data_IF_660326218032
#
_entry.id   IF_660326218032
#
_cell.length_a   1.000
_cell.length_b   1.000
_cell.length_c   1.000
_cell.angle_alpha   90.00
_cell.angle_beta   90.00
_cell.angle_gamma   90.00
#
_symmetry.space_group_name_H-M   'P 1'
#
loop_
_entity.id
_entity.type
_entity.pdbx_description
1 polymer ?
#
# COMPACT_ATOMS: atom_id res chain seq x y z
N UNK A 1 24.68 22.44 6.40
CA UNK A 1 23.46 22.46 7.47
C UNK A 1 22.89 21.22 7.68
N UNK A 2 22.86 20.83 9.19
CA UNK A 2 22.30 19.63 9.18
C UNK A 2 21.01 19.57 9.51
N UNK A 3 19.97 19.00 8.00
CA UNK A 3 18.91 18.86 7.82
C UNK A 3 17.94 18.13 9.27
N UNK A 4 17.25 18.56 10.10
CA UNK A 4 16.44 18.23 11.30
C UNK A 4 15.82 17.29 10.54
N UNK A 5 14.61 16.60 11.37
CA UNK A 5 13.54 15.71 11.04
C UNK A 5 12.36 16.42 11.09
N UNK A 6 11.57 16.91 9.79
CA UNK A 6 10.11 17.41 10.01
C UNK A 6 9.18 16.66 9.89
N UNK A 7 7.87 17.19 10.35
CA UNK A 7 6.69 15.67 9.91
C UNK A 7 6.08 15.67 8.80
N UNK A 8 6.91 16.57 8.06
CA UNK A 8 6.82 16.37 6.30
C UNK A 8 7.52 14.63 5.69
N UNK A 9 9.08 14.56 6.24
CA UNK A 9 9.32 13.42 6.10
C UNK A 9 9.16 12.04 7.03
N UNK A 10 8.22 12.36 8.11
CA UNK A 10 7.84 11.21 9.16
C UNK A 10 6.44 10.77 8.67
N UNK A 11 5.37 11.74 7.84
CA UNK A 11 4.64 11.30 6.90
C UNK A 11 4.92 10.66 5.24
N UNK A 12 5.93 10.81 4.52
CA UNK A 12 6.64 10.61 3.60
C UNK A 12 6.42 8.75 3.76
N UNK A 13 7.63 8.35 4.94
CA UNK A 13 8.00 7.28 5.63
C UNK A 13 7.17 6.70 6.00
N UNK A 14 6.00 7.12 6.89
CA UNK A 14 4.76 6.37 7.07
C UNK A 14 3.70 6.02 6.00
N UNK A 15 3.57 6.38 5.20
CA UNK A 15 3.10 6.42 4.02
C UNK A 15 3.80 5.21 3.15
N UNK A 16 5.13 5.37 3.03
CA UNK A 16 5.56 4.40 2.60
C UNK A 16 5.63 3.00 3.18
N UNK A 17 5.60 2.54 4.61
CA UNK A 17 5.97 2.13 5.79
C UNK A 17 4.09 1.07 5.36
N UNK A 18 2.94 1.94 5.29
CA UNK A 18 1.92 1.31 5.04
C UNK A 18 1.54 0.81 3.13
N UNK A 19 2.31 1.39 2.75
CA UNK A 19 2.16 0.68 1.46
C UNK A 19 3.31 -0.74 1.38
N UNK A 20 4.36 -0.67 2.10
CA UNK A 20 5.05 -1.68 1.94
C UNK A 20 4.14 -3.22 3.10
N UNK A 21 3.93 -2.47 3.98
CA UNK A 21 2.72 -3.66 4.93
C UNK A 21 1.78 -4.37 3.82
N UNK A 22 0.95 -3.52 3.02
CA UNK A 22 0.07 -3.82 2.10
C UNK A 22 0.84 -5.15 0.96
N UNK A 23 1.33 -4.40 0.54
CA UNK A 23 2.69 -5.17 -0.63
C UNK A 23 3.26 -6.67 0.23
N UNK A 24 3.71 -6.73 1.39
CA UNK A 24 3.90 -7.83 1.94
C UNK A 24 3.30 -8.53 2.13
N UNK A 25 1.51 -8.55 2.26
CA UNK A 25 0.64 -9.20 2.50
C UNK A 25 0.19 -9.92 0.91
N UNK A 26 -0.28 -9.05 0.21
CA UNK A 26 -0.17 -9.06 -1.29
C UNK A 26 0.90 -10.60 -1.70
N UNK A 27 2.09 -10.59 -1.71
CA UNK A 27 3.26 -11.35 -1.92
C UNK A 27 3.29 -12.76 -0.58
N UNK A 28 3.00 -12.11 0.21
CA UNK A 28 2.73 -13.70 1.36
C UNK A 28 1.66 -14.65 0.86
N UNK A 29 0.08 -13.49 0.35
CA UNK A 29 -1.11 -15.18 0.13
C UNK A 29 -0.28 -15.15 -1.79
N UNK A 30 -0.03 -14.73 -2.07
CA UNK A 30 0.94 -14.96 -3.70
C UNK A 30 1.72 -16.21 -3.67
N UNK A 31 2.82 -15.99 -2.55
CA UNK A 31 3.87 -17.24 -2.35
C UNK A 31 3.29 -18.50 -1.78
N UNK A 32 1.58 -18.14 -0.95
CA UNK A 32 0.98 -19.46 -0.59
C UNK A 32 0.22 -20.32 -1.74
N UNK A 33 -0.14 -19.22 -3.03
CA UNK A 33 -1.12 -19.47 -4.05
C UNK A 33 -0.02 -20.54 -4.66
N UNK A 34 1.35 -19.94 -5.24
CA UNK A 34 2.63 -20.55 -5.83
C UNK A 34 2.98 -21.90 -5.34
N UNK A 35 3.36 -22.05 -3.97
CA UNK A 35 3.12 -23.36 -3.05
C UNK A 35 2.47 -24.53 -2.98
N UNK A 36 1.18 -23.94 -3.26
CA UNK A 36 0.47 -25.11 -3.53
C UNK A 36 -0.03 -25.52 -4.77
N UNK A 37 0.77 -24.78 -6.12
CA UNK A 37 0.49 -25.35 -7.36
C UNK A 37 1.95 -26.12 -7.49
N UNK A 38 2.27 -25.39 -7.08
CA UNK A 38 3.94 -26.24 -7.23
C UNK A 38 4.00 -27.93 -6.67
N UNK A 39 3.23 -27.98 -5.42
CA UNK A 39 3.01 -28.86 -4.28
C UNK A 39 2.01 -29.87 -5.42
N UNK A 40 1.19 -29.34 -5.83
CA UNK A 40 0.44 -30.04 -7.11
C UNK A 40 0.80 -30.39 -8.64
N UNK A 41 2.02 -29.79 -9.00
CA UNK A 41 2.37 -30.25 -10.29
C UNK A 41 3.38 -31.47 -9.38
N UNK A 42 4.42 -31.38 -8.89
CA UNK A 42 5.72 -31.81 -7.93
C UNK A 42 4.96 -33.55 -7.64
N UNK A 43 4.24 -33.30 -6.51
CA UNK A 43 4.18 -34.83 -6.12
C UNK A 43 3.91 -35.26 -6.64
N UNK A 44 2.64 -35.17 -7.51
CA UNK A 44 2.45 -36.25 -8.99
C UNK A 44 3.27 -36.68 -9.49
N UNK A 45 4.22 -36.10 -10.41
CA UNK A 45 5.19 -36.23 -10.96
C UNK A 45 5.88 -37.06 -10.58
N UNK A 46 6.60 -36.70 -9.09
CA UNK A 46 7.55 -37.91 -8.13
C UNK A 46 7.21 -38.97 -8.13
N UNK A 47 5.77 -39.03 -7.93
CA UNK A 47 5.23 -40.19 -7.47
C UNK A 47 4.84 -41.07 -9.20
N UNK A 48 4.77 -40.48 -9.83
CA UNK A 48 4.75 -41.22 -11.59
C UNK A 48 5.99 -41.90 -11.85
N UNK A 49 7.08 -40.74 -11.49
CA UNK A 49 8.69 -41.34 -11.38
C UNK A 49 9.37 -42.43 -10.87
N UNK A 50 8.82 -42.09 -9.51
CA UNK A 50 8.95 -43.41 -8.72
C UNK A 50 8.74 -44.82 -8.89
N UNK A 51 7.38 -44.65 -9.13
CA UNK A 51 6.63 -45.98 -10.32
C UNK A 51 7.19 -46.83 -11.35
N UNK A 52 7.39 -45.50 -12.51
CA UNK A 52 8.38 -46.00 -13.46
C UNK A 52 9.11 -46.55 -13.30
N UNK A 53 9.87 -45.68 -12.31
CA UNK A 53 11.42 -46.59 -12.18
C UNK A 53 11.47 -47.68 -11.74
N UNK A 54 10.42 -48.02 -10.31
CA UNK A 54 10.64 -49.23 -9.97
C UNK A 54 9.93 -50.30 -10.91
N UNK A 55 8.85 -49.87 -11.62
CA UNK A 55 8.42 -50.46 -12.91
C UNK A 55 9.35 -51.29 -13.90
N UNK A 56 10.17 -50.08 -14.61
CA UNK A 56 11.51 -50.37 -15.31
C UNK A 56 12.36 -51.50 -14.71
N UNK A 57 12.97 -51.56 -13.46
CA UNK A 57 13.63 -52.43 -12.80
C UNK A 57 13.19 -54.16 -13.11
N UNK A 58 11.55 -54.27 -12.34
CA UNK A 58 11.22 -55.51 -12.34
C UNK A 58 10.25 -55.61 -13.43
N UNK A 59 10.74 -55.09 -14.73
CA UNK A 59 9.82 -55.09 -16.08
C UNK A 59 10.15 -57.10 -16.90
N UNK A 60 11.60 -57.68 -16.02
CA UNK A 60 12.09 -58.71 -16.55
C UNK A 60 11.82 -59.51 -15.96
N UNK A 61 11.13 -59.84 -14.44
CA UNK A 61 10.93 -60.85 -13.89
C UNK A 61 9.24 -60.79 -14.31
N UNK A 62 8.62 -59.91 -14.68
CA UNK A 62 7.22 -60.15 -15.24
C UNK A 62 7.19 -61.90 -16.61
N UNK A 63 5.63 -62.33 -15.33
CA UNK A 63 5.17 -63.36 -16.82
C UNK A 63 5.32 -62.73 -18.63
N UNK A 64 4.92 -63.58 -19.32
CA UNK A 64 5.69 -63.29 -20.55
C UNK A 64 4.51 -63.02 -21.23
N UNK A 65 3.82 -63.49 -20.67
CA UNK A 65 1.96 -62.52 -21.10
C UNK A 65 2.31 -60.83 -21.03
N UNK A 66 2.81 -60.19 -20.33
CA UNK A 66 2.46 -59.31 -19.50
C UNK A 66 3.95 -58.77 -19.80
N UNK A 67 5.18 -58.48 -20.30
CA UNK A 67 6.77 -58.51 -20.88
C UNK A 67 6.33 -57.46 -22.00
N UNK A 68 5.31 -57.42 -22.97
CA UNK A 68 4.80 -56.54 -23.88
C UNK A 68 4.16 -55.61 -23.73
N UNK A 69 3.07 -55.78 -22.78
CA UNK A 69 2.51 -54.29 -22.54
C UNK A 69 3.24 -53.26 -21.09
N UNK A 70 3.92 -54.40 -20.53
CA UNK A 70 4.01 -53.26 -19.47
C UNK A 70 5.54 -52.00 -19.97
N UNK A 71 6.30 -52.33 -20.85
CA UNK A 71 6.97 -51.11 -21.55
C UNK A 71 6.11 -50.00 -22.54
N UNK A 72 4.60 -50.26 -22.98
CA UNK A 72 3.96 -49.38 -22.99
C UNK A 72 3.11 -48.42 -21.80
N UNK A 73 2.78 -48.97 -21.10
CA UNK A 73 2.32 -48.47 -19.82
C UNK A 73 3.11 -47.51 -19.51
N UNK A 74 4.44 -47.97 -18.99
CA UNK A 74 5.56 -47.04 -18.35
C UNK A 74 6.05 -45.97 -19.53
N UNK A 75 5.96 -46.36 -20.66
CA UNK A 75 6.11 -44.99 -21.59
C UNK A 75 5.10 -43.92 -21.58
N UNK A 76 3.83 -44.48 -21.98
CA UNK A 76 2.08 -43.27 -21.10
C UNK A 76 2.79 -42.86 -19.86
N UNK A 77 3.03 -43.29 -18.43
CA UNK A 77 3.21 -42.41 -17.71
C UNK A 77 4.32 -41.51 -18.01
N UNK A 78 5.66 -42.01 -18.17
CA UNK A 78 6.41 -40.87 -18.56
C UNK A 78 6.78 -40.13 -19.56
N UNK A 79 5.66 -40.27 -20.50
CA UNK A 79 4.99 -38.96 -21.16
C UNK A 79 4.06 -38.05 -20.79
N UNK A 80 3.30 -38.66 -19.93
CA UNK A 80 2.63 -37.58 -19.04
C UNK A 80 3.36 -37.11 -17.85
N UNK A 81 4.06 -37.65 -17.41
CA UNK A 81 4.65 -36.64 -16.38
C UNK A 81 6.31 -35.81 -16.81
N UNK A 82 6.29 -36.39 -17.86
CA UNK A 82 6.97 -35.25 -18.46
C UNK A 82 6.43 -33.72 -19.00
N UNK A 83 5.10 -34.14 -19.61
CA UNK A 83 4.23 -33.12 -19.91
C UNK A 83 3.42 -32.63 -18.77
N UNK A 84 3.74 -32.94 -17.77
CA UNK A 84 3.14 -31.77 -16.44
C UNK A 84 4.09 -31.07 -15.68
N UNK A 85 5.61 -31.83 -16.28
CA UNK A 85 6.56 -31.32 -15.80
C UNK A 85 7.03 -29.79 -16.74
N UNK A 86 6.74 -30.45 -17.97
CA UNK A 86 7.23 -29.10 -18.83
C UNK A 86 5.72 -27.85 -18.97
N UNK A 87 4.84 -28.19 -18.66
CA UNK A 87 3.74 -26.89 -17.88
C UNK A 87 4.23 -26.40 -16.89
N UNK A 88 4.79 -27.11 -15.57
CA UNK A 88 5.02 -26.56 -14.91
C UNK A 88 6.11 -25.39 -15.10
N UNK A 89 7.24 -26.05 -15.84
CA UNK A 89 8.41 -25.04 -16.21
C UNK A 89 7.51 -24.16 -16.93
N UNK A 90 6.69 -23.87 -17.86
CA UNK A 90 6.25 -22.60 -18.56
C UNK A 90 5.78 -21.73 -17.99
N UNK A 91 5.11 -22.27 -16.90
CA UNK A 91 4.06 -21.37 -15.87
C UNK A 91 5.04 -20.68 -15.02
N UNK A 92 6.49 -21.38 -14.79
CA UNK A 92 7.42 -20.66 -13.89
C UNK A 92 6.85 -20.57 -12.66
N UNK A 93 6.08 -21.87 -12.76
CA UNK A 93 5.11 -21.74 -10.98
C UNK A 93 6.65 -21.96 -10.04
N UNK A 94 8.11 -22.83 -9.84
CA UNK A 94 8.46 -22.67 -9.03
C UNK A 94 9.52 -21.52 -8.72
N UNK A 95 9.71 -20.73 -9.87
CA UNK A 95 10.24 -19.29 -9.70
C UNK A 95 9.32 -18.44 -9.02
N UNK A 96 8.40 -17.84 -9.83
CA UNK A 96 7.16 -17.49 -9.18
C UNK A 96 7.10 -17.36 -7.50
N UNK A 97 6.74 -18.59 -7.29
CA UNK A 97 7.11 -18.67 -6.01
C UNK A 97 7.79 -18.59 -5.45
N UNK A 98 9.29 -18.67 -5.40
CA UNK A 98 10.31 -18.10 -4.80
C UNK A 98 10.64 -16.56 -4.71
N UNK A 99 10.26 -16.14 -5.85
CA UNK A 99 9.92 -14.38 -6.37
C UNK A 99 9.31 -13.48 -4.83
N UNK A 100 8.25 -14.60 -5.19
CA UNK A 100 7.31 -13.61 -4.16
C UNK A 100 7.53 -13.92 -2.80
N UNK A 101 8.21 -15.33 -2.34
CA UNK A 101 8.47 -15.40 -0.98
C UNK A 101 9.94 -14.30 -0.89
N UNK A 102 11.03 -13.90 -1.73
CA UNK A 102 11.84 -13.12 -1.47
C UNK A 102 11.04 -11.61 -1.11
N UNK A 103 10.25 -11.01 -1.97
CA UNK A 103 9.76 -10.23 -2.02
C UNK A 103 9.06 -9.64 -0.85
N UNK A 104 8.20 -10.50 -0.06
CA UNK A 104 7.97 -11.01 1.30
C UNK A 104 8.55 -10.14 2.06
N UNK A 105 9.92 -11.08 2.34
CA UNK A 105 10.62 -10.92 3.01
C UNK A 105 11.22 -9.63 3.35
N UNK A 106 11.57 -8.69 1.97
CA UNK A 106 12.51 -7.81 1.44
C UNK A 106 10.97 -6.29 1.87
N UNK A 107 9.99 -6.44 1.56
CA UNK A 107 9.08 -5.77 1.82
C UNK A 107 8.71 -5.54 3.66
N UNK A 108 9.07 -6.70 3.86
CA UNK A 108 8.77 -7.05 5.45
C UNK A 108 10.20 -5.96 6.03
N UNK A 109 10.91 -6.43 6.16
CA UNK A 109 12.44 -6.13 6.40
C UNK A 109 12.51 -4.49 5.98
N UNK A 110 11.72 -3.95 5.33
CA UNK A 110 11.93 -2.27 4.47
C UNK A 110 10.64 -1.93 5.77
N UNK A 111 9.50 -2.26 6.18
CA UNK A 111 8.38 -2.06 7.04
C UNK A 111 8.98 -1.84 8.36
N UNK A 112 9.93 -2.97 8.66
CA UNK A 112 10.20 -3.17 9.86
C UNK A 112 11.42 -1.86 10.19
N UNK A 113 11.72 -1.67 9.52
CA UNK A 113 13.47 -0.74 9.43
C UNK A 113 12.56 0.91 9.70
N UNK A 114 11.64 1.09 8.69
CA UNK A 114 10.84 2.46 8.35
C UNK A 114 9.49 2.20 10.11
N UNK A 115 9.29 1.85 10.68
CA UNK A 115 8.68 1.40 11.75
C UNK A 115 9.41 1.95 12.99
N UNK A 116 10.49 0.89 12.82
CA UNK A 116 11.42 1.29 13.89
C UNK A 116 12.32 2.68 13.80
N UNK A 117 12.92 2.78 12.95
CA UNK A 117 13.12 4.87 13.01
C UNK A 117 12.02 5.69 13.31
N UNK A 118 10.48 6.12 12.73
CA UNK A 118 9.70 6.52 13.28
C UNK A 118 9.21 6.16 14.94
N UNK A 119 9.90 4.96 15.29
CA UNK A 119 9.11 4.69 16.93
C UNK A 119 10.57 5.32 17.84
N UNK A 120 11.44 5.65 17.38
CA UNK A 120 12.80 6.62 18.10
C UNK A 120 12.37 7.82 18.17
N UNK A 121 13.05 8.30 19.19
CA UNK A 121 12.71 10.49 18.77
C UNK A 121 13.71 10.79 18.09
N UNK A 122 13.23 11.95 17.56
CA UNK A 122 13.83 12.82 16.82
C UNK A 122 15.10 12.73 16.64
N UNK A 123 15.55 13.03 17.65
CA UNK A 123 17.18 13.39 18.41
C UNK A 123 18.10 11.76 17.96
N UNK A 124 17.78 10.60 18.39
CA UNK A 124 18.72 9.55 18.18
C UNK A 124 18.54 8.70 17.00
N UNK A 125 17.92 9.45 15.92
CA UNK A 125 17.35 8.57 14.40
C UNK A 125 18.86 8.62 13.44
N UNK A 126 19.48 8.00 12.78
CA UNK A 126 19.55 8.19 11.51
C UNK A 126 19.32 9.80 11.45
N UNK A 127 20.33 10.85 10.77
CA UNK A 127 20.42 11.71 9.68
C UNK A 127 19.17 11.69 8.79
N UNK A 128 18.18 12.45 8.70
CA UNK A 128 17.07 12.35 8.26
C UNK A 128 17.72 12.45 6.68
N UNK A 129 18.48 12.89 6.13
CA UNK A 129 18.89 12.86 4.58
C UNK A 129 19.83 11.46 4.39
N UNK A 130 20.48 10.63 4.76
CA UNK A 130 20.74 9.52 5.03
C UNK A 130 19.80 8.40 4.89
N UNK A 131 18.36 8.87 5.96
CA UNK A 131 18.01 7.58 5.78
C UNK A 131 16.49 7.65 4.79
N UNK A 132 16.33 8.94 4.35
CA UNK A 132 15.87 9.51 3.55
C UNK A 132 16.16 8.38 1.74
N UNK A 133 17.09 8.88 1.70
CA UNK A 133 18.31 8.32 0.47
C UNK A 133 17.72 6.83 0.41
N UNK A 134 18.50 6.25 1.98
CA UNK A 134 18.24 4.89 1.41
C UNK A 134 17.23 4.11 1.60
N UNK A 135 16.33 4.79 2.17
CA UNK A 135 14.89 4.72 2.15
C UNK A 135 14.09 4.57 0.98
N UNK A 136 14.05 5.93 0.35
CA UNK A 136 14.34 5.94 -1.46
C UNK A 136 14.37 4.92 -2.31
N UNK A 137 16.06 4.64 -2.16
CA UNK A 137 16.63 3.66 -3.21
C UNK A 137 15.90 2.48 -3.07
N UNK A 138 15.46 2.33 -1.43
CA UNK A 138 15.09 0.21 -1.37
C UNK A 138 14.17 0.65 -1.79
N UNK A 139 12.80 1.37 -1.49
CA UNK A 139 11.45 1.25 -1.78
C UNK A 139 11.11 1.12 -3.67
N UNK A 140 12.17 1.90 -4.24
CA UNK A 140 11.99 1.76 -5.49
C UNK A 140 13.15 -0.17 -6.40
N UNK A 141 13.81 0.03 -5.48
CA UNK A 141 14.57 -1.23 -5.91
C UNK A 141 13.60 -2.30 -5.40
N UNK A 142 13.04 -2.41 -4.46
CA UNK A 142 11.92 -3.36 -4.00
C UNK A 142 10.61 -3.23 -5.00
N UNK A 143 10.11 -2.13 -5.59
CA UNK A 143 9.42 -1.66 -6.40
C UNK A 143 9.32 -2.40 -8.16
N UNK A 144 10.55 -2.73 -8.24
CA UNK A 144 11.15 -2.64 -9.59
C UNK A 144 11.65 -4.34 -9.96
N UNK A 145 12.10 -5.08 -8.50
CA UNK A 145 12.17 -6.08 -8.25
C UNK A 145 11.19 -7.47 -7.82
N UNK A 146 10.39 -6.89 -7.39
CA UNK A 146 9.06 -7.27 -7.18
C UNK A 146 8.43 -8.06 -8.56
N UNK A 147 8.21 -9.34 -8.62
CA UNK A 147 6.99 -9.79 -9.48
C UNK A 147 5.80 -8.94 -9.46
N UNK A 148 4.93 -9.46 -10.49
CA UNK A 148 3.79 -8.79 -10.57
C UNK A 148 3.06 -9.82 -9.85
N UNK A 149 1.78 -9.08 -9.07
CA UNK A 149 0.39 -9.27 -8.24
C UNK A 149 -0.14 -10.25 -9.50
N UNK A 150 -1.10 -11.51 -8.83
CA UNK A 150 -2.29 -11.59 -9.87
C UNK A 150 -3.74 -11.10 -9.23
N UNK A 151 -4.45 -10.63 -10.35
CA UNK A 151 -5.53 -10.51 -10.06
C UNK A 151 -6.80 -10.89 -8.71
N UNK A 152 -6.25 -12.29 -8.87
CA UNK A 152 -7.22 -12.99 -7.55
C UNK A 152 -6.74 -12.08 -6.40
N UNK A 153 -5.52 -12.35 -6.35
CA UNK A 153 -5.03 -12.05 -4.77
C UNK A 153 -5.08 -10.28 -4.58
N UNK A 154 -5.28 -9.68 -5.36
CA UNK A 154 -5.89 -7.77 -5.17
C UNK A 154 -7.03 -8.25 -5.49
N UNK A 155 -8.57 -9.21 -5.69
CA UNK A 155 -9.45 -9.09 -4.92
C UNK A 155 -10.01 -9.96 -4.09
N UNK A 156 -8.68 -10.85 -3.29
CA UNK A 156 -8.86 -11.63 -1.87
C UNK A 156 -8.31 -10.42 -0.82
N UNK A 157 -7.77 -9.51 -1.42
CA UNK A 157 -6.95 -8.38 -0.15
C UNK A 157 -8.57 -7.59 0.07
N UNK A 158 -9.11 -7.06 -1.20
CA UNK A 158 -10.21 -6.45 -1.35
C UNK A 158 -11.21 -6.66 -0.42
N UNK A 159 -11.40 -8.23 -0.56
CA UNK A 159 -12.80 -8.35 0.09
C UNK A 159 -12.30 -8.86 1.83
N UNK A 160 -11.03 -8.82 1.71
CA UNK A 160 -10.31 -9.68 3.43
C UNK A 160 -10.73 -8.05 4.23
N UNK A 161 -10.54 -7.14 3.82
CA UNK A 161 -10.58 -5.65 4.29
C UNK A 161 -11.33 -5.00 4.17
N UNK A 162 -11.83 -4.96 2.86
CA UNK A 162 -13.50 -3.65 2.99
C UNK A 162 -14.31 -4.76 2.48
N UNK A 163 -14.45 -5.86 2.60
CA UNK A 163 -15.40 -6.93 2.49
C UNK A 163 -16.89 -6.40 3.69
N UNK A 164 -17.95 -6.70 3.30
CA UNK A 164 -19.16 -6.91 4.24
C UNK A 164 -19.11 -7.13 5.43
N UNK A 165 -18.62 -8.49 5.45
CA UNK A 165 -18.27 -9.12 6.39
C UNK A 165 -17.00 -9.24 7.36
N UNK A 166 -16.41 -8.00 7.24
CA UNK A 166 -15.18 -7.50 7.93
C UNK A 166 -15.30 -6.82 9.45
N UNK A 167 -14.60 -7.07 10.42
CA UNK A 167 -14.76 -6.84 11.76
C UNK A 167 -14.73 -5.58 11.43
N UNK A 168 -15.75 -4.38 12.21
CA UNK A 168 -15.81 -2.66 11.95
C UNK A 168 -14.42 -2.76 12.62
N UNK A 169 -13.80 -2.98 13.32
CA UNK A 169 -12.44 -2.34 14.15
C UNK A 169 -11.24 -2.71 12.95
N UNK A 170 -11.22 -4.18 12.05
CA UNK A 170 -10.30 -4.19 11.19
C UNK A 170 -10.55 -3.32 10.12
N UNK A 171 -11.46 -2.87 10.13
CA UNK A 171 -12.14 -1.91 8.36
C UNK A 171 -11.68 -0.50 9.01
N UNK A 172 -11.83 -0.11 10.55
CA UNK A 172 -11.45 1.46 10.70
C UNK A 172 -9.56 0.95 10.66
N UNK A 173 -9.23 -0.02 11.33
CA UNK A 173 -7.50 0.25 11.36
C UNK A 173 -7.06 0.68 9.53
N UNK A 174 -7.96 -0.36 8.83
CA UNK A 174 -7.44 -0.82 7.15
C UNK A 174 -7.81 0.86 6.75
N UNK A 175 -8.70 1.45 6.93
CA UNK A 175 -8.86 2.75 6.44
C UNK A 175 -8.41 4.04 6.95
N UNK A 176 -7.12 3.36 7.72
CA UNK A 176 -6.54 4.53 7.97
C UNK A 176 -4.59 3.96 7.47
N UNK A 177 -4.82 2.98 7.15
CA UNK A 177 -3.65 2.78 6.12
C UNK A 177 -3.41 3.44 5.00
N UNK A 178 -2.38 4.13 4.16
CA UNK A 178 -2.11 4.33 3.01
C UNK A 178 -1.88 3.11 2.03
N UNK A 179 -3.03 3.12 1.35
CA UNK A 179 -2.98 1.82 -0.03
C UNK A 179 -1.96 1.90 -1.24
N UNK A 180 -1.45 0.82 -1.44
CA UNK A 180 -0.56 0.80 -2.78
C UNK A 180 -1.41 0.94 -4.02
N UNK A 181 -0.63 1.98 -4.81
CA UNK A 181 -1.41 1.94 -6.41
C UNK A 181 -2.14 0.68 -6.81
N UNK A 182 -1.38 -0.21 -6.78
CA UNK A 182 -2.13 -1.22 -6.92
C UNK A 182 -3.93 -1.64 -6.42
N UNK A 183 -4.02 -1.27 -5.98
CA UNK A 183 -5.46 -1.05 -4.60
C UNK A 183 -6.28 -0.47 -5.19
N UNK A 184 -6.03 0.23 -6.73
CA UNK A 184 -6.69 1.70 -7.51
C UNK A 184 -7.10 3.06 -6.77
N UNK A 185 -6.08 2.82 -5.48
CA UNK A 185 -5.83 4.52 -5.23
C UNK A 185 -4.99 5.72 -6.19
N UNK A 186 -5.89 6.20 -6.52
CA UNK A 186 -4.61 7.34 -7.23
C UNK A 186 -4.76 8.89 -6.43
N UNK A 187 -3.79 8.99 -6.09
CA UNK A 187 -3.70 10.59 -5.47
C UNK A 187 -3.06 11.59 -6.56
N UNK A 188 -3.44 12.89 -6.56
CA UNK A 188 -2.73 13.81 -7.65
C UNK A 188 -1.42 14.37 -6.89
N UNK A 189 -0.34 14.32 -7.71
CA UNK A 189 0.62 14.59 -7.52
C UNK A 189 0.57 16.65 -7.14
N UNK A 190 -0.67 17.17 -7.19
CA UNK A 190 -1.34 18.48 -6.72
C UNK A 190 -1.42 18.25 -5.27
N UNK A 191 -1.52 17.31 -4.53
CA UNK A 191 -1.29 17.40 -3.10
C UNK A 191 -0.86 16.96 -2.49
N UNK A 192 0.66 16.52 -2.81
CA UNK A 192 1.52 16.09 -2.47
C UNK A 192 2.84 17.40 -2.62
N UNK A 193 2.59 18.61 -3.17
CA UNK A 193 3.16 19.93 -3.45
C UNK A 193 3.70 20.26 -1.62
N UNK A 194 4.55 20.76 -1.31
CA UNK A 194 4.98 21.63 -0.23
C UNK A 194 4.27 22.63 -0.58
N UNK A 195 3.47 22.81 0.84
CA UNK A 195 2.77 24.02 1.23
C UNK A 195 3.04 24.55 2.54
N UNK A 196 3.60 26.19 2.66
CA UNK A 196 4.03 26.75 3.44
C UNK A 196 3.03 26.57 4.85
N UNK A 197 3.02 26.70 6.02
CA UNK A 197 2.62 26.55 7.01
C UNK A 197 1.26 27.01 7.26
N UNK A 198 1.52 28.61 6.89
CA UNK A 198 0.09 29.74 6.70
C UNK A 198 -0.85 29.25 5.75
N UNK A 199 -0.63 28.78 4.36
CA UNK A 199 -1.58 28.40 3.76
C UNK A 199 -1.84 26.80 3.77
N UNK A 200 -1.24 26.14 4.54
CA UNK A 200 -2.09 25.21 5.25
C UNK A 200 -3.41 25.08 6.11
N UNK A 201 -2.82 26.46 6.49
CA UNK A 201 -3.83 26.44 8.23
C UNK A 201 -5.00 26.70 7.06
N UNK A 202 -4.83 27.72 6.32
CA UNK A 202 -5.92 28.10 5.10
C UNK A 202 -7.19 27.64 4.69
N UNK A 203 -6.05 26.38 4.07
CA UNK A 203 -6.62 25.61 3.63
C UNK A 203 -7.71 24.43 4.09
N UNK A 204 -6.99 24.27 4.95
CA UNK A 204 -7.72 23.25 6.40
C UNK A 204 -8.79 23.90 6.75
N UNK A 205 -8.48 25.45 7.05
CA UNK A 205 -9.87 26.36 7.53
C UNK A 205 -10.98 26.36 6.52
N UNK A 206 -10.78 26.41 5.21
CA UNK A 206 -11.62 26.32 4.30
C UNK A 206 -12.46 24.96 3.74
N UNK A 207 -11.70 23.85 4.08
CA UNK A 207 -12.18 22.58 4.01
C UNK A 207 -13.02 22.26 5.20
N UNK A 208 -12.90 22.46 6.57
CA UNK A 208 -13.16 22.57 7.70
C UNK A 208 -14.72 23.54 7.68
N UNK A 209 -14.62 24.26 7.11
CA UNK A 209 -15.86 25.47 6.74
C UNK A 209 -16.98 25.01 5.85
N UNK A 210 -16.35 24.41 5.13
CA UNK A 210 -16.93 23.48 3.46
C UNK A 210 -17.63 22.69 4.11
N UNK A 211 -17.55 21.30 5.26
CA UNK A 211 -17.35 20.43 5.69
C UNK A 211 -18.63 20.78 6.51
N UNK A 212 -18.61 21.75 7.58
CA UNK A 212 -20.07 22.04 8.24
C UNK A 212 -21.06 22.82 7.85
N UNK A 213 -20.22 24.02 6.91
CA UNK A 213 -21.59 24.73 6.28
C UNK A 213 -22.04 24.41 4.77
N UNK A 214 -21.73 23.44 4.36
CA UNK A 214 -21.67 22.65 2.99
C UNK A 214 -21.50 23.49 1.57
N UNK A 215 -21.33 23.23 0.46
CA UNK A 215 -20.76 23.96 -0.57
C UNK A 215 -21.65 25.09 -0.80
N UNK A 216 -22.06 25.92 -0.52
CA UNK A 216 -22.77 27.02 -0.81
C UNK A 216 -21.72 28.23 -1.19
N UNK A 217 -21.52 27.96 -2.78
CA UNK A 217 -20.43 29.59 -3.14
C UNK A 217 -20.44 30.90 -2.44
N UNK A 218 -21.23 31.07 -1.64
CA UNK A 218 -21.73 31.79 -0.41
C UNK A 218 -20.36 32.00 0.40
N UNK A 219 -20.03 30.95 0.87
CA UNK A 219 -19.48 30.75 2.20
C UNK A 219 -17.83 31.47 1.71
N UNK A 220 -17.60 30.50 0.84
CA UNK A 220 -16.00 31.09 0.23
C UNK A 220 -15.95 33.05 -0.40
N UNK A 221 -16.58 33.17 -0.59
CA UNK A 221 -17.11 34.75 -0.83
C UNK A 221 -17.44 35.84 0.81
N UNK A 222 -17.59 34.83 1.51
CA UNK A 222 -17.89 35.69 2.80
C UNK A 222 -16.60 35.49 3.43
N UNK A 223 -15.99 34.47 3.72
CA UNK A 223 -14.61 34.32 3.99
C UNK A 223 -13.37 35.22 3.48
N UNK A 224 -13.42 35.24 2.28
CA UNK A 224 -12.38 36.18 1.60
C UNK A 224 -13.23 37.81 1.94
N UNK A 225 -14.33 38.08 2.17
CA UNK A 225 -14.59 39.61 2.48
C UNK A 225 -14.13 39.40 4.10
N UNK A 226 -14.30 38.29 5.26
CA UNK A 226 -13.55 38.42 6.50
C UNK A 226 -12.00 38.93 6.42
N UNK A 227 -11.46 38.24 5.54
CA UNK A 227 -10.03 38.32 5.27
C UNK A 227 -9.67 39.74 4.91
N UNK A 228 -9.96 39.97 3.33
CA UNK A 228 -10.08 41.84 2.91
C UNK A 228 -10.42 42.45 4.08
N UNK A 229 -11.17 42.83 4.67
CA UNK A 229 -12.09 43.41 5.64
C UNK A 229 -10.81 43.44 7.37
N UNK A 230 -10.13 42.35 7.38
CA UNK A 230 -9.27 42.45 8.35
C UNK A 230 -7.75 42.68 8.16
N UNK A 231 -7.43 42.25 6.92
CA UNK A 231 -6.54 43.38 6.06
C UNK A 231 -6.26 44.62 5.63
N UNK A 232 -7.38 45.45 5.39
CA UNK A 232 -7.92 46.95 4.96
C UNK A 232 -8.06 47.49 6.51
N UNK A 233 -8.37 46.97 7.27
CA UNK A 233 -8.99 47.71 9.07
C UNK A 233 -7.39 47.73 9.46
N UNK A 234 -6.40 46.29 9.20
CA UNK A 234 -5.03 46.85 10.04
C UNK A 234 -4.08 47.04 9.08
N UNK A 235 -4.60 47.35 7.90
CA UNK A 235 -3.68 48.16 6.73
C UNK A 235 -4.26 50.38 7.27
N UNK A 236 -5.25 50.18 7.36
CA UNK A 236 -5.49 51.29 7.64
C UNK A 236 -5.34 51.93 9.71
N UNK A 237 -5.81 50.93 10.21
CA UNK A 237 -5.47 51.29 11.79
C UNK A 237 -4.51 50.86 12.56
N UNK A 238 -3.38 50.32 11.94
CA UNK A 238 -2.28 49.63 12.25
C UNK A 238 -2.89 48.79 13.82
N UNK A 239 -3.97 48.12 13.58
CA UNK A 239 -4.39 47.57 14.91
C UNK A 239 -5.31 46.08 13.84
N UNK A 240 -4.95 45.20 15.06
CA UNK A 240 -6.41 44.11 14.30
C UNK A 240 -7.80 44.32 14.72
N UNK A 241 -8.93 43.66 13.89
CA UNK A 241 -10.14 44.45 14.33
C UNK A 241 -10.89 43.62 15.58
N UNK A 242 -11.89 43.93 16.25
CA UNK A 242 -12.41 43.40 17.93
C UNK A 242 -13.31 42.73 17.13
N UNK A 243 -14.08 41.60 18.06
CA UNK A 243 -15.42 41.11 17.62
C UNK A 243 -16.25 41.36 17.33
N UNK A 244 -16.36 43.33 18.09
CA UNK A 244 -17.84 43.64 17.71
C UNK A 244 -17.48 44.38 16.64
N UNK A 245 -16.27 44.94 16.18
CA UNK A 245 -16.25 45.70 14.77
C UNK A 245 -16.67 44.52 13.74
N UNK A 246 -15.66 43.26 13.85
CA UNK A 246 -16.14 41.96 13.32
C UNK A 246 -17.48 42.38 12.31
N UNK A 247 -18.61 41.96 13.57
CA UNK A 247 -20.33 41.41 13.44
C UNK A 247 -20.77 43.21 13.19
N UNK A 248 -20.59 44.75 13.22
CA UNK A 248 -21.10 45.82 13.01
C UNK A 248 -20.53 45.95 11.63
N UNK A 249 -19.43 45.47 10.90
CA UNK A 249 -19.39 45.63 10.10
C UNK A 249 -19.56 45.11 9.08
N UNK A 250 -20.07 43.34 8.84
CA UNK A 250 -20.27 42.58 8.18
C UNK A 250 -21.63 41.58 8.86
N UNK A 251 -22.54 42.59 8.95
CA UNK A 251 -23.62 42.16 9.28
C UNK A 251 -24.05 41.24 8.19
N UNK A 252 -23.73 40.99 6.77
CA UNK A 252 -24.60 39.64 5.87
C UNK A 252 -23.71 38.20 6.55
N UNK A 253 -22.77 38.37 7.26
CA UNK A 253 -21.86 37.24 7.53
C UNK A 253 -22.60 36.55 9.29
N UNK A 254 -22.96 35.30 9.05
CA UNK A 254 -23.02 34.75 10.29
C UNK A 254 -22.36 34.94 11.48
N UNK A 255 -22.49 35.26 12.36
CA UNK A 255 -21.71 35.46 13.78
C UNK A 255 -21.10 34.34 14.09
N UNK A 256 -21.68 33.09 13.92
CA UNK A 256 -20.87 31.82 14.42
C UNK A 256 -19.92 31.70 13.43
N UNK A 257 -19.66 32.26 12.13
CA UNK A 257 -18.33 32.25 11.03
C UNK A 257 -17.21 33.30 10.98
N UNK A 258 -17.72 34.16 12.20
CA UNK A 258 -16.99 35.44 12.91
C UNK A 258 -16.18 34.95 13.89
N UNK A 259 -16.62 34.12 14.68
CA UNK A 259 -16.64 33.39 16.30
C UNK A 259 -15.55 32.70 15.03
N UNK A 260 -15.98 31.69 14.57
CA UNK A 260 -14.96 30.42 14.42
C UNK A 260 -13.47 30.93 13.54
N UNK A 261 -13.74 31.95 13.17
CA UNK A 261 -12.49 32.74 12.14
C UNK A 261 -11.40 33.47 13.88
N UNK A 262 -12.18 34.04 14.92
CA UNK A 262 -11.86 34.57 15.81
C UNK A 262 -10.60 33.41 16.59
N UNK A 263 -11.08 32.46 16.91
CA UNK A 263 -11.29 31.41 17.96
C UNK A 263 -9.59 30.64 17.51
N UNK A 264 -9.21 31.52 16.35
CA UNK A 264 -7.90 30.80 15.04
C UNK A 264 -6.89 31.47 15.15
N UNK A 265 -7.38 32.92 15.55
CA UNK A 265 -6.50 33.64 15.50
C UNK A 265 -5.34 34.25 17.23
#
# INVERSE_FOLDING_TARGET
MEIHWSDEHETILSEWGDKALCLKWLHMKSNSKYQYLHNIYTIPVIIMSTLTGAANFAQEKLPSQYIFYAPVVIGCINILAGIITTVQQFLHITELNESHRVSMIAWDKFYRRVKHELSRKPSERTPVSEFMLTATEEYDRLTETSPPIDTDIVALFKTTFDGRFTSTNIRSMFSELTKPDILDSLTSIRKSIYKDPSERIQESIHNRLEHEFGSEKNIVNQYKKIQEFAARFSAELSREPTRKEYVDNLEDIPEQMIDTYLAQI
#
